data_IF_305981736942
#
_entry.id   IF_305981736942
#
_cell.length_a   1.000
_cell.length_b   1.000
_cell.length_c   1.000
_cell.angle_alpha   90.00
_cell.angle_beta   90.00
_cell.angle_gamma   90.00
#
_symmetry.space_group_name_H-M   'P 1'
#
loop_
_entity.id
_entity.type
_entity.pdbx_description
1 polymer ?
#
# COMPACT_ATOMS: atom_id res chain seq x y z
N UNK A 1 -25.01 -3.24 -0.65
CA UNK A 1 -23.75 -3.61 -1.30
C UNK A 1 -22.71 -2.97 -0.58
N UNK A 2 -22.29 -3.33 -0.16
CA UNK A 2 -20.66 -2.45 0.58
C UNK A 2 -19.90 -2.36 -0.70
N UNK A 3 -19.34 -1.05 -0.68
CA UNK A 3 -18.59 -0.57 -2.15
C UNK A 3 -17.11 -0.81 -1.72
N UNK A 4 -16.16 -1.38 -2.35
CA UNK A 4 -14.85 -1.14 -2.39
C UNK A 4 -14.27 -0.81 -3.20
N UNK A 5 -12.70 -0.32 -2.97
CA UNK A 5 -11.74 0.20 -4.06
C UNK A 5 -10.76 -0.82 -4.29
N UNK A 6 -10.36 -1.34 -5.41
CA UNK A 6 -8.93 -2.07 -5.75
C UNK A 6 -8.60 -1.29 -6.44
N UNK A 7 -7.32 -0.62 -6.34
CA UNK A 7 -6.56 0.40 -7.03
C UNK A 7 -5.20 0.08 -7.61
N UNK A 8 -5.07 0.57 -8.51
CA UNK A 8 -3.76 0.01 -9.65
C UNK A 8 -3.11 1.36 -10.14
N UNK A 9 -3.01 2.31 -9.36
CA UNK A 9 -1.81 3.46 -10.11
C UNK A 9 -0.85 2.62 -10.85
N UNK A 10 -0.58 3.19 -11.97
CA UNK A 10 0.46 3.01 -13.01
C UNK A 10 0.92 4.44 -13.97
N UNK A 11 2.44 4.43 -13.71
CA UNK A 11 3.51 5.24 -14.87
C UNK A 11 4.03 4.58 -15.62
N UNK A 12 3.69 3.64 -16.30
CA UNK A 12 4.57 2.76 -17.16
C UNK A 12 3.11 1.27 -17.74
N UNK A 13 3.91 0.70 -18.83
CA UNK A 13 3.10 -0.71 -19.60
C UNK A 13 3.16 -1.36 -18.62
N UNK A 14 1.65 -2.12 -18.51
CA UNK A 14 1.31 -2.37 -17.52
C UNK A 14 -0.23 -3.44 -18.06
N UNK A 15 -0.32 -3.88 -18.83
CA UNK A 15 -1.54 -4.13 -20.02
C UNK A 15 -1.69 -5.50 -19.51
N UNK A 16 -1.06 -6.35 -18.65
CA UNK A 16 -1.52 -7.82 -18.27
C UNK A 16 -1.52 -7.65 -17.01
N UNK A 17 -0.77 -6.77 -15.77
CA UNK A 17 -1.40 -6.35 -14.78
C UNK A 17 -3.04 -5.97 -15.01
N UNK A 18 -3.73 -5.21 -15.36
CA UNK A 18 -4.68 -5.00 -15.51
C UNK A 18 -5.91 -5.92 -15.94
N UNK A 19 -5.58 -7.13 -16.94
CA UNK A 19 -6.34 -7.85 -16.88
C UNK A 19 -6.54 -8.73 -15.48
N UNK A 20 -5.38 -8.99 -14.74
CA UNK A 20 -4.96 -9.80 -13.75
C UNK A 20 -5.78 -9.37 -12.28
N UNK A 21 -5.95 -8.04 -12.57
CA UNK A 21 -6.63 -7.11 -10.98
C UNK A 21 -7.67 -7.23 -11.40
N UNK A 22 -8.45 -7.11 -12.67
CA UNK A 22 -9.80 -7.01 -13.33
C UNK A 22 -10.22 -8.67 -12.50
N UNK A 23 -9.60 -9.80 -13.07
CA UNK A 23 -9.81 -11.37 -12.31
C UNK A 23 -9.99 -11.36 -10.95
N UNK A 24 -9.16 -10.05 -9.92
CA UNK A 24 -9.12 -10.22 -8.34
C UNK A 24 -10.43 -9.69 -7.87
N UNK A 25 -10.66 -8.22 -9.25
CA UNK A 25 -11.97 -7.36 -8.52
C UNK A 25 -13.24 -8.40 -9.20
N UNK A 26 -13.02 -9.21 -9.92
CA UNK A 26 -13.78 -10.35 -10.34
C UNK A 26 -14.37 -11.76 -8.93
N UNK A 27 -13.19 -11.87 -8.24
CA UNK A 27 -13.26 -12.75 -7.41
C UNK A 27 -13.47 -12.13 -6.29
N UNK A 28 -13.70 -10.96 -6.18
CA UNK A 28 -14.06 -10.00 -5.03
C UNK A 28 -15.74 -9.89 -5.15
N UNK A 29 -15.82 -9.80 -5.98
CA UNK A 29 -17.53 -9.26 -6.24
C UNK A 29 -18.58 -10.60 -6.60
N UNK A 30 -17.89 -11.69 -7.47
CA UNK A 30 -18.82 -13.52 -6.62
C UNK A 30 -18.84 -13.75 -5.42
N UNK A 31 -17.32 -13.52 -4.46
CA UNK A 31 -17.40 -14.56 -3.41
C UNK A 31 -17.86 -13.72 -2.25
N UNK A 32 -17.65 -12.07 -2.37
CA UNK A 32 -18.02 -11.20 -1.25
C UNK A 32 -18.95 -10.59 -1.85
N UNK A 33 -20.31 -9.97 -0.97
CA UNK A 33 -21.45 -9.25 -1.00
C UNK A 33 -20.82 -7.69 -1.20
N UNK A 34 -20.28 -7.20 -2.01
CA UNK A 34 -19.39 -6.23 -2.03
C UNK A 34 -19.17 -5.55 -4.21
N UNK A 35 -19.39 -4.52 -4.06
CA UNK A 35 -19.49 -3.43 -5.40
C UNK A 35 -17.40 -3.08 -5.68
N UNK A 36 -17.10 -3.82 -6.25
CA UNK A 36 -15.83 -3.87 -6.57
C UNK A 36 -15.83 -2.69 -7.23
N UNK A 37 -14.68 -1.36 -7.28
CA UNK A 37 -14.55 -0.35 -7.58
C UNK A 37 -13.23 -0.78 -8.20
N UNK A 38 -12.92 -1.29 -9.46
CA UNK A 38 -11.44 -1.61 -10.46
C UNK A 38 -11.11 0.17 -10.46
N UNK A 39 -9.93 0.43 -9.75
CA UNK A 39 -9.73 2.08 -9.90
C UNK A 39 -8.08 2.40 -10.24
N UNK A 40 -8.34 2.70 -12.31
CA UNK A 40 -6.89 2.54 -12.76
C UNK A 40 -6.07 4.11 -12.49
N UNK A 41 -5.21 4.57 -11.98
CA UNK A 41 -4.71 5.98 -12.02
C UNK A 41 -3.55 5.87 -13.11
N UNK A 42 -3.91 6.38 -14.33
CA UNK A 42 -2.39 5.85 -15.20
C UNK A 42 -2.01 7.57 -15.66
N UNK A 43 -0.75 7.28 -15.21
CA UNK A 43 0.37 8.59 -15.43
C UNK A 43 1.17 8.20 -16.56
N UNK A 44 0.76 7.40 -17.72
CA UNK A 44 2.09 6.95 -18.15
C UNK A 44 1.76 7.57 -19.59
N UNK A 45 2.99 7.27 -20.55
CA UNK A 45 2.73 8.05 -21.57
C UNK A 45 1.93 7.38 -22.62
N UNK A 46 1.99 8.40 -23.80
CA UNK A 46 0.29 7.97 -24.75
C UNK A 46 0.66 6.35 -25.79
N UNK A 47 1.43 6.14 -25.70
CA UNK A 47 1.88 4.52 -26.40
C UNK A 47 1.07 3.88 -25.07
N UNK A 48 1.84 3.98 -24.25
CA UNK A 48 1.28 2.64 -22.59
C UNK A 48 -0.29 3.10 -22.70
N UNK A 49 -0.74 4.24 -22.29
CA UNK A 49 -2.06 4.43 -22.31
C UNK A 49 -3.30 3.91 -23.20
N UNK A 50 -2.83 4.25 -24.37
CA UNK A 50 -3.32 3.20 -25.20
C UNK A 50 -3.73 2.01 -25.35
N UNK A 51 -2.33 1.47 -25.42
CA UNK A 51 -2.58 -0.23 -24.41
C UNK A 51 -3.10 -0.46 -23.58
N UNK A 52 -3.24 0.18 -22.15
CA UNK A 52 -4.12 0.03 -21.35
C UNK A 52 -5.96 0.63 -21.37
N UNK A 53 -6.32 1.40 -22.34
CA UNK A 53 -7.40 1.60 -22.82
C UNK A 53 -8.10 0.17 -23.73
N UNK A 54 -7.27 -0.03 -24.30
CA UNK A 54 -7.45 -1.44 -24.75
C UNK A 54 -7.72 -2.95 -24.55
N UNK A 55 -6.73 -2.86 -23.05
CA UNK A 55 -6.84 -3.83 -22.33
C UNK A 55 -8.41 -3.75 -21.11
N UNK A 56 -8.14 -2.38 -20.61
CA UNK A 56 -9.59 -2.37 -20.13
C UNK A 56 -10.98 -2.84 -21.34
N UNK A 57 -11.34 -2.14 -22.15
CA UNK A 57 -12.00 -2.12 -22.99
C UNK A 57 -12.58 -3.42 -23.61
N UNK A 58 -11.07 -4.60 -23.72
CA UNK A 58 -11.32 -5.96 -23.64
C UNK A 58 -11.89 -6.89 -22.72
N UNK A 59 -11.41 -6.11 -21.05
CA UNK A 59 -12.14 -6.70 -20.25
C UNK A 59 -13.72 -7.51 -19.75
N UNK A 60 -14.01 -8.48 -19.85
CA UNK A 60 -15.32 -9.15 -19.64
C UNK A 60 -16.73 -8.71 -18.57
N UNK A 61 -17.34 -8.17 -18.72
CA UNK A 61 -18.30 -7.52 -17.99
C UNK A 61 -18.57 -8.36 -16.78
N UNK A 62 -18.42 -7.96 -15.45
CA UNK A 62 -18.50 -8.82 -14.68
C UNK A 62 -19.63 -7.92 -13.83
N UNK A 63 -20.80 -8.99 -12.99
CA UNK A 63 -21.73 -7.84 -12.11
C UNK A 63 -20.99 -7.72 -10.99
N UNK A 64 -21.07 -6.59 -10.09
CA UNK A 64 -20.77 -6.18 -8.89
C UNK A 64 -19.38 -5.76 -9.05
N UNK A 65 -18.06 -5.62 -10.41
CA UNK A 65 -17.05 -5.04 -10.84
C UNK A 65 -18.25 -3.56 -11.33
N UNK A 66 -16.95 -2.30 -11.25
CA UNK A 66 -17.25 -1.10 -12.07
C UNK A 66 -15.96 -0.65 -12.34
N UNK A 67 -15.62 -0.52 -12.97
CA UNK A 67 -14.33 0.22 -13.39
C UNK A 67 -14.14 1.24 -14.24
N UNK A 68 -13.06 2.03 -13.65
CA UNK A 68 -13.06 3.09 -13.62
C UNK A 68 -11.19 3.61 -14.05
N UNK A 69 -11.05 4.03 -15.80
CA UNK A 69 -9.91 4.22 -16.17
C UNK A 69 -10.03 5.39 -16.41
N UNK A 70 -9.03 6.60 -15.19
CA UNK A 70 -8.44 7.91 -15.42
C UNK A 70 -7.00 8.20 -16.16
N UNK A 71 -7.02 8.67 -17.24
CA UNK A 71 -5.85 9.04 -17.72
C UNK A 71 -5.18 10.54 -16.50
N UNK A 72 -4.15 11.08 -16.52
CA UNK A 72 -4.01 12.36 -15.89
C UNK A 72 -4.12 13.79 -16.00
N UNK A 73 -5.41 13.65 -17.14
CA UNK A 73 -5.81 14.90 -17.20
C UNK A 73 -6.89 14.75 -16.72
N UNK A 74 -7.70 13.30 -16.74
CA UNK A 74 -8.76 13.44 -15.94
C UNK A 74 -9.08 13.13 -14.51
N UNK A 75 -7.57 12.74 -13.84
CA UNK A 75 -7.45 12.61 -12.75
C UNK A 75 -7.46 14.52 -12.28
N UNK A 76 -6.66 15.04 -12.71
CA UNK A 76 -6.60 16.45 -12.73
C UNK A 76 -8.25 17.11 -12.46
N UNK A 77 -8.62 16.94 -13.47
CA UNK A 77 -10.29 17.33 -13.66
C UNK A 77 -11.00 17.30 -12.00
N UNK A 78 -11.05 16.29 -12.21
CA UNK A 78 -11.68 15.41 -10.81
C UNK A 78 -11.38 16.29 -9.26
N UNK A 79 -9.53 16.65 -9.03
CA UNK A 79 -8.68 17.02 -8.39
C UNK A 79 -8.99 18.26 -7.90
N UNK A 80 -8.93 19.28 -9.44
CA UNK A 80 -9.80 20.50 -9.10
C UNK A 80 -11.28 20.86 -9.20
N UNK A 81 -11.89 20.08 -9.38
CA UNK A 81 -13.25 20.22 -9.29
C UNK A 81 -13.74 19.71 -6.73
N UNK A 82 -12.98 18.76 -6.91
CA UNK A 82 -13.00 18.69 -5.35
C UNK A 82 -12.10 19.35 -4.93
N UNK A 83 -10.66 19.95 -4.69
CA UNK A 83 -10.04 21.10 -4.28
C UNK A 83 -11.48 22.15 -3.98
N UNK A 84 -11.82 22.29 -5.26
CA UNK A 84 -12.69 23.75 -5.12
C UNK A 84 -14.02 23.38 -4.35
N UNK A 85 -14.55 22.48 -4.64
CA UNK A 85 -15.57 22.43 -3.09
C UNK A 85 -15.02 21.90 -2.01
N UNK A 86 -13.96 21.53 -1.81
CA UNK A 86 -13.62 21.89 -0.12
C UNK A 86 -13.52 22.75 0.30
N UNK A 87 -13.16 24.27 -0.41
CA UNK A 87 -12.98 25.22 0.58
C UNK A 87 -11.85 25.24 1.47
N UNK A 88 -10.76 24.43 0.79
CA UNK A 88 -9.38 24.25 1.30
C UNK A 88 -8.75 25.79 0.91
N UNK A 89 -7.98 26.57 2.14
CA UNK A 89 -7.27 27.62 2.42
C UNK A 89 -6.18 27.56 1.01
N UNK A 90 -5.48 26.83 0.69
CA UNK A 90 -4.73 27.11 -0.41
C UNK A 90 -4.85 25.83 -1.86
N UNK A 91 -5.81 26.04 -2.33
CA UNK A 91 -6.13 25.16 -3.72
C UNK A 91 -5.17 24.67 -4.66
N UNK A 92 -4.74 25.97 -5.28
CA UNK A 92 -3.43 25.67 -5.70
C UNK A 92 -2.29 24.47 -5.09
N UNK A 93 -1.96 24.83 -3.67
CA UNK A 93 -0.78 24.35 -3.39
C UNK A 93 -1.22 22.70 -3.02
N UNK A 94 -2.82 22.58 -2.74
CA UNK A 94 -2.95 21.02 -2.30
C UNK A 94 -2.89 20.13 -3.97
N UNK A 95 -3.28 21.06 -4.76
CA UNK A 95 -3.97 20.20 -6.16
C UNK A 95 -2.18 20.08 -6.53
N UNK A 96 -1.06 20.67 -6.22
CA UNK A 96 0.05 20.77 -6.42
C UNK A 96 0.67 19.51 -6.27
N UNK A 97 0.92 19.15 -4.72
CA UNK A 97 0.69 18.31 -3.70
C UNK A 97 0.28 16.55 -4.20
N UNK A 98 -0.69 16.73 -4.68
CA UNK A 98 -1.53 15.79 -5.44
C UNK A 98 -1.25 15.02 -6.81
N UNK A 99 -0.58 16.49 -7.59
CA UNK A 99 -0.50 15.83 -8.97
C UNK A 99 1.60 16.94 -9.14
N UNK A 100 2.52 15.81 -8.20
CA UNK A 100 3.51 16.74 -8.40
C UNK A 100 4.48 16.34 -9.93
N UNK A 101 5.37 16.90 -10.42
CA UNK A 101 5.80 16.51 -11.81
C UNK A 101 6.35 15.73 -11.39
N UNK A 102 7.33 15.21 -10.45
CA UNK A 102 8.24 13.62 -9.96
C UNK A 102 7.63 13.16 -9.78
N UNK A 103 7.93 12.06 -9.57
CA UNK A 103 7.46 10.21 -9.38
C UNK A 103 7.20 10.67 -8.03
N UNK A 104 5.89 9.95 -6.84
CA UNK A 104 5.20 10.53 -5.75
C UNK A 104 4.43 9.08 -5.59
N UNK A 105 5.20 8.18 -4.52
CA UNK A 105 4.09 7.17 -3.98
C UNK A 105 2.96 7.31 -3.18
N UNK A 106 3.55 8.66 -2.45
CA UNK A 106 2.16 9.11 -1.80
C UNK A 106 1.16 9.85 -2.28
N UNK A 107 1.69 10.60 -3.55
CA UNK A 107 0.71 11.43 -4.23
C UNK A 107 -0.48 10.50 -4.97
N UNK A 108 0.12 9.70 -5.42
CA UNK A 108 -0.48 8.41 -6.21
C UNK A 108 -1.71 8.05 -5.35
N UNK A 109 -1.12 7.64 -4.31
CA UNK A 109 -2.34 6.49 -3.16
C UNK A 109 -3.18 7.65 -2.47
N UNK A 110 -2.77 9.01 -2.47
CA UNK A 110 -3.49 10.03 -2.18
C UNK A 110 -4.72 10.11 -3.22
N UNK A 111 -4.31 10.47 -4.55
CA UNK A 111 -5.23 9.96 -5.86
C UNK A 111 -6.42 9.24 -5.37
N UNK A 112 -5.82 7.85 -5.30
CA UNK A 112 -7.01 7.11 -5.11
C UNK A 112 -7.58 7.00 -3.65
N UNK A 113 -7.29 7.58 -2.80
CA UNK A 113 -8.07 7.67 -1.80
C UNK A 113 -9.13 8.82 -1.27
N UNK A 114 -9.31 9.79 -2.51
CA UNK A 114 -10.06 10.72 -2.54
C UNK A 114 -11.05 10.76 -3.44
N UNK A 115 -10.73 9.42 -4.36
CA UNK A 115 -11.40 8.89 -5.39
C UNK A 115 -12.58 8.13 -4.93
N UNK A 116 -11.80 7.24 -3.79
CA UNK A 116 -12.61 5.79 -3.17
C UNK A 116 -13.38 7.09 -2.14
N UNK A 117 -13.14 7.81 -1.42
CA UNK A 117 -14.03 8.72 -0.51
C UNK A 117 -15.32 8.97 -1.61
N UNK A 118 -15.06 9.30 -2.75
CA UNK A 118 -16.13 10.01 -3.45
C UNK A 118 -17.07 9.27 -3.94
N UNK A 119 -16.24 7.68 -4.09
CA UNK A 119 -17.31 7.00 -5.00
C UNK A 119 -17.94 6.15 -3.16
N UNK A 120 -17.80 6.57 -2.12
CA UNK A 120 -18.03 5.92 -0.69
C UNK A 120 -17.96 4.20 -0.53
N UNK A 121 -16.00 4.46 -0.83
CA UNK A 121 -15.74 3.20 -0.91
C UNK A 121 -15.58 2.88 0.99
N UNK A 122 -15.66 1.92 1.00
CA UNK A 122 -15.46 1.17 2.94
C UNK A 122 -13.92 0.81 3.09
N UNK A 123 -13.56 0.56 2.04
CA UNK A 123 -11.64 -0.08 2.00
C UNK A 123 -11.25 0.57 0.37
N UNK A 124 -9.54 0.64 0.55
CA UNK A 124 -8.98 0.21 -0.43
C UNK A 124 -8.05 -0.09 -0.25
N UNK A 125 -8.05 -0.93 -1.68
CA UNK A 125 -7.28 -2.52 -1.44
C UNK A 125 -6.04 -1.86 -3.03
N UNK A 126 -4.41 -1.73 -2.48
CA UNK A 126 -3.70 -1.29 -3.44
C UNK A 126 -2.92 -2.66 -4.20
N UNK A 127 -2.91 -2.28 -5.66
CA UNK A 127 -2.11 -3.38 -6.21
C UNK A 127 -0.87 -2.60 -7.12
N UNK A 128 0.41 -2.58 -7.46
CA UNK A 128 1.52 -2.06 -7.97
C UNK A 128 1.46 -2.77 -9.58
N UNK A 129 2.33 -1.95 -10.14
CA UNK A 129 2.11 -2.26 -11.82
C UNK A 129 3.16 -3.01 -12.30
N UNK A 130 3.88 -3.61 -11.52
CA UNK A 130 5.34 -4.30 -11.77
C UNK A 130 5.23 -5.38 -10.56
N UNK A 131 4.23 -6.35 -10.64
CA UNK A 131 3.81 -7.32 -9.46
C UNK A 131 2.78 -8.33 -10.34
N UNK A 132 2.78 -9.69 -9.83
CA UNK A 132 2.31 -10.80 -10.26
C UNK A 132 1.71 -11.78 -9.42
N UNK A 133 0.82 -12.18 -9.65
CA UNK A 133 0.26 -12.96 -8.84
C UNK A 133 0.80 -14.44 -8.31
N UNK A 134 1.11 -15.36 -7.23
CA UNK A 134 1.04 -16.70 -6.94
C UNK A 134 0.23 -17.28 -7.74
N UNK A 135 0.78 -18.88 -7.92
CA UNK A 135 -0.35 -19.45 -8.24
C UNK A 135 -0.17 -20.87 -7.47
N UNK A 136 -1.66 -21.51 -7.47
CA UNK A 136 -1.23 -22.62 -6.75
C UNK A 136 -2.35 -23.48 -7.34
N UNK A 137 -2.00 -24.73 -8.02
CA UNK A 137 -3.07 -25.49 -8.79
C UNK A 137 -3.03 -24.72 -10.30
N UNK A 138 -2.47 -24.18 -10.77
CA UNK A 138 -2.89 -23.40 -12.06
C UNK A 138 -3.84 -22.26 -12.07
N UNK A 139 -4.40 -22.14 -10.68
CA UNK A 139 -5.12 -20.87 -10.33
C UNK A 139 -4.36 -19.36 -9.56
N UNK A 140 -4.98 -19.00 -9.76
CA UNK A 140 -4.11 -17.45 -9.22
C UNK A 140 -4.85 -16.82 -7.79
N UNK A 141 -3.65 -17.30 -6.99
CA UNK A 141 -3.63 -16.63 -5.00
C UNK A 141 -4.04 -15.58 -4.59
N UNK A 142 -5.10 -14.66 -5.05
CA UNK A 142 -5.59 -13.33 -4.44
C UNK A 142 -5.83 -13.12 -3.69
N UNK A 143 -4.95 -11.77 -3.16
CA UNK A 143 -4.98 -11.34 -1.85
C UNK A 143 -6.15 -10.88 -1.45
N UNK A 144 -7.08 -10.22 -2.26
CA UNK A 144 -8.44 -9.55 -1.81
C UNK A 144 -9.25 -10.52 -0.90
N UNK A 145 -8.83 -11.75 -1.41
CA UNK A 145 -9.85 -13.00 -0.38
C UNK A 145 -9.71 -12.71 0.91
N UNK A 146 -8.34 -12.61 1.59
CA UNK A 146 -8.37 -12.65 2.98
C UNK A 146 -8.37 -10.60 3.34
N UNK A 147 -8.11 -9.85 2.40
CA UNK A 147 -8.20 -8.73 2.66
C UNK A 147 -10.13 -8.44 2.57
N UNK A 148 -11.23 -8.86 2.02
CA UNK A 148 -12.50 -8.53 2.17
C UNK A 148 -13.17 -9.83 3.28
N UNK A 149 -12.31 -10.76 3.71
CA UNK A 149 -12.84 -11.54 4.86
C UNK A 149 -13.04 -10.53 6.30
N UNK A 150 -11.63 -10.16 6.33
CA UNK A 150 -11.38 -9.44 7.52
C UNK A 150 -11.93 -7.78 7.67
N UNK A 151 -11.13 -7.09 6.65
CA UNK A 151 -11.18 -5.64 6.58
C UNK A 151 -12.45 -4.89 7.33
N UNK A 152 -12.37 -3.91 8.00
CA UNK A 152 -13.82 -3.15 8.79
C UNK A 152 -14.47 -3.99 9.37
N UNK A 153 -14.45 -5.37 9.82
CA UNK A 153 -15.07 -6.18 10.50
C UNK A 153 -14.31 -5.99 11.68
N UNK A 154 -15.17 -6.16 13.51
CA UNK A 154 -14.41 -6.48 14.57
C UNK A 154 -13.49 -7.48 14.45
N UNK A 155 -12.73 -7.36 15.41
CA UNK A 155 -11.40 -8.10 15.45
C UNK A 155 -12.12 -9.32 16.15
N UNK A 156 -13.02 -9.54 16.83
CA UNK A 156 -13.51 -10.76 17.69
C UNK A 156 -14.40 -11.98 16.65
N UNK A 157 -15.17 -11.09 15.55
CA UNK A 157 -15.32 -11.66 14.22
C UNK A 157 -14.46 -12.24 13.73
N UNK A 158 -13.53 -11.94 13.26
CA UNK A 158 -12.44 -12.24 12.83
C UNK A 158 -11.48 -13.44 13.07
N UNK A 159 -11.74 -13.20 14.47
CA UNK A 159 -10.39 -14.25 15.65
C UNK A 159 -11.56 -15.84 14.92
N UNK A 160 -12.22 -16.11 14.77
CA UNK A 160 -12.34 -17.36 14.20
C UNK A 160 -12.09 -17.77 12.87
N UNK A 161 -11.96 -16.47 11.85
CA UNK A 161 -11.99 -16.53 10.66
C UNK A 161 -10.32 -16.63 9.85
N UNK A 162 -9.23 -16.43 10.65
CA UNK A 162 -7.81 -16.87 10.39
C UNK A 162 -7.09 -17.57 11.03
N UNK A 163 -6.10 -18.09 10.60
CA UNK A 163 -5.36 -19.30 11.16
C UNK A 163 -5.43 -19.16 12.38
N UNK A 164 -4.85 -17.79 12.91
CA UNK A 164 -3.89 -17.76 14.44
C UNK A 164 -4.49 -16.57 14.71
N UNK A 165 -4.75 -16.28 16.22
CA UNK A 165 -4.78 -14.71 16.54
C UNK A 165 -4.01 -14.34 17.28
N UNK A 166 -2.93 -13.23 17.27
CA UNK A 166 -1.92 -12.61 18.76
C UNK A 166 -2.41 -11.53 18.80
N UNK A 167 -3.73 -10.98 18.65
CA UNK A 167 -4.33 -9.72 18.89
C UNK A 167 -4.52 -9.74 20.76
N UNK A 168 -4.34 -8.65 21.69
CA UNK A 168 -4.22 -8.27 22.64
C UNK A 168 -5.73 -8.18 22.95
N UNK A 169 -6.69 -9.23 23.86
CA UNK A 169 -8.01 -9.41 23.74
C UNK A 169 -8.63 -7.95 23.94
N UNK A 170 -7.73 -7.14 24.63
CA UNK A 170 -8.56 -5.94 25.17
C UNK A 170 -8.85 -5.25 23.84
N UNK A 171 -8.23 -5.44 22.20
CA UNK A 171 -8.34 -4.91 21.16
C UNK A 171 -9.56 -5.64 20.74
N UNK A 172 -10.35 -6.62 21.21
CA UNK A 172 -11.18 -7.25 20.36
C UNK A 172 -12.46 -7.13 19.67
N UNK A 173 -12.54 -5.46 20.51
CA UNK A 173 -13.83 -4.72 19.99
C UNK A 173 -13.83 -3.95 18.69
N UNK A 174 -12.68 -3.88 18.36
CA UNK A 174 -12.02 -2.61 17.52
C UNK A 174 -11.93 -3.20 16.14
N UNK A 175 -12.26 -2.27 15.08
CA UNK A 175 -12.37 -2.83 13.96
C UNK A 175 -10.61 -3.27 13.44
N UNK A 176 -11.04 -4.25 12.27
CA UNK A 176 -9.39 -4.51 11.25
C UNK A 176 -9.26 -3.27 10.46
N UNK A 177 -8.48 -2.53 10.75
CA UNK A 177 -8.17 -1.29 10.24
C UNK A 177 -7.41 -1.67 9.05
N UNK A 178 -6.61 -2.65 9.17
CA UNK A 178 -5.83 -3.19 8.06
C UNK A 178 -5.89 -4.49 7.72
N UNK A 179 -5.19 -5.10 6.31
CA UNK A 179 -4.65 -6.38 6.07
C UNK A 179 -4.11 -5.95 5.15
N UNK A 180 -3.06 -6.84 5.31
CA UNK A 180 -1.62 -7.31 3.92
C UNK A 180 -1.40 -8.36 3.81
N UNK A 181 -0.16 -8.61 2.69
CA UNK A 181 0.73 -9.56 2.69
C UNK A 181 2.09 -9.09 2.14
N UNK A 182 3.34 -9.50 2.15
CA UNK A 182 4.61 -8.85 1.38
C UNK A 182 4.14 -9.43 -0.21
N UNK A 183 5.75 -9.04 -0.37
CA UNK A 183 5.75 -10.01 -1.61
C UNK A 183 6.84 -11.13 -1.57
N UNK A 184 7.13 -12.34 -2.77
CA UNK A 184 8.29 -12.93 -2.81
C UNK A 184 9.17 -12.40 -3.74
N UNK A 185 10.08 -12.72 -4.03
CA UNK A 185 11.05 -12.85 -5.35
C UNK A 185 12.04 -11.32 -5.01
N UNK A 186 12.09 -10.82 -6.07
CA UNK A 186 13.61 -9.83 -5.75
C UNK A 186 12.73 -8.77 -4.73
N UNK A 187 13.69 -7.94 -4.12
CA UNK A 187 14.20 -7.30 -2.98
C UNK A 187 13.01 -5.94 -3.58
N UNK A 188 12.24 -5.47 -2.30
CA UNK A 188 11.63 -4.29 -3.18
C UNK A 188 12.61 -3.39 -3.52
N UNK A 189 13.22 -3.09 -2.47
CA UNK A 189 14.62 -2.41 -2.68
C UNK A 189 15.67 -3.15 -3.47
N UNK A 190 16.60 -2.35 -4.65
CA UNK A 190 17.77 -2.73 -5.04
C UNK A 190 19.06 -2.56 -4.34
N UNK A 191 19.21 -3.40 -3.75
CA UNK A 191 19.98 -3.67 -2.47
C UNK A 191 20.76 -5.27 -2.26
N UNK A 192 20.52 -5.98 -3.01
CA UNK A 192 20.44 -7.64 -3.12
C UNK A 192 22.14 -7.61 -3.57
N UNK A 193 22.34 -7.00 -4.61
CA UNK A 193 23.63 -6.73 -5.20
C UNK A 193 24.85 -6.29 -4.33
N UNK A 194 24.49 -5.03 -3.59
CA UNK A 194 25.44 -4.71 -2.29
C UNK A 194 25.27 -5.83 -1.26
N UNK A 195 24.52 -6.13 -0.90
CA UNK A 195 24.78 -6.99 -0.28
C UNK A 195 25.25 -8.60 -0.62
N UNK A 196 25.70 -8.94 -1.80
CA UNK A 196 26.37 -10.06 -2.58
C UNK A 196 27.70 -9.61 -2.25
N UNK A 197 28.29 -8.49 -2.60
CA UNK A 197 29.17 -7.72 -2.94
C UNK A 197 29.94 -7.42 -1.71
N UNK A 198 29.31 -6.99 -0.71
CA UNK A 198 29.99 -6.43 0.61
C UNK A 198 28.47 -6.31 1.77
N UNK A 199 28.52 -7.69 2.46
CA UNK A 199 27.40 -7.31 3.67
C UNK A 199 27.38 -6.09 5.08
N UNK A 200 28.90 -5.99 5.00
CA UNK A 200 28.95 -4.65 5.73
C UNK A 200 28.47 -3.51 5.18
N UNK A 201 28.77 -3.17 4.28
CA UNK A 201 28.53 -1.79 3.40
C UNK A 201 26.59 -2.29 3.43
N UNK A 202 26.00 -3.52 2.80
CA UNK A 202 24.90 -3.47 3.03
C UNK A 202 24.18 -3.21 4.50
N UNK A 203 24.62 -3.79 5.89
CA UNK A 203 24.26 -3.54 7.03
C UNK A 203 24.54 -1.98 7.20
N UNK A 204 25.70 -0.98 7.26
CA UNK A 204 25.56 0.06 7.07
C UNK A 204 24.33 0.94 6.65
N UNK A 205 24.34 0.45 5.39
CA UNK A 205 23.46 1.21 4.41
C UNK A 205 21.89 1.31 5.14
N UNK A 206 21.55 0.01 5.12
CA UNK A 206 19.95 -0.62 5.82
C UNK A 206 20.11 -0.14 6.73
N UNK A 207 20.92 -0.38 8.03
CA UNK A 207 20.79 0.46 9.45
C UNK A 207 20.57 1.55 9.34
N UNK A 208 20.83 2.39 8.02
CA UNK A 208 20.45 4.02 8.36
C UNK A 208 19.01 4.03 8.68
N UNK A 209 18.33 3.30 8.31
CA UNK A 209 16.61 3.36 8.21
C UNK A 209 16.36 2.65 9.55
N UNK A 210 16.97 1.96 10.57
CA UNK A 210 16.64 1.34 12.03
C UNK A 210 16.63 3.34 12.69
N UNK A 211 15.67 3.06 14.01
CA UNK A 211 16.16 4.13 14.78
C UNK A 211 17.20 4.12 15.65
N UNK A 212 17.48 5.41 16.16
CA UNK A 212 18.57 5.25 16.96
C UNK A 212 17.90 4.87 18.36
N UNK A 213 19.06 3.88 18.87
CA UNK A 213 19.03 3.62 20.63
C UNK A 213 18.10 2.35 20.24
N UNK A 214 18.35 1.72 19.16
CA UNK A 214 18.16 0.06 19.33
C UNK A 214 19.13 -0.82 19.59
N UNK A 215 18.89 -1.56 20.86
CA UNK A 215 20.02 -2.66 20.71
C UNK A 215 20.65 -3.13 19.65
N UNK A 216 22.20 -2.88 19.80
CA UNK A 216 22.80 -3.88 18.56
C UNK A 216 22.42 -5.48 17.86
N UNK A 217 22.17 -5.75 18.93
CA UNK A 217 21.54 -7.20 18.67
C UNK A 217 20.17 -7.26 17.67
N UNK A 218 19.29 -6.67 18.01
CA UNK A 218 17.71 -6.49 17.40
C UNK A 218 18.13 -5.49 15.99
N UNK A 219 19.25 -4.31 16.05
CA UNK A 219 19.58 -3.92 15.02
C UNK A 219 19.92 -4.68 13.92
N UNK A 220 20.62 -5.37 14.02
CA UNK A 220 21.13 -6.91 13.14
C UNK A 220 20.09 -7.45 12.16
N UNK A 221 18.96 -8.07 12.96
CA UNK A 221 17.54 -8.63 13.14
C UNK A 221 16.94 -7.34 11.97
N UNK A 222 16.86 -6.36 12.40
CA UNK A 222 16.06 -5.62 11.78
C UNK A 222 16.27 -4.87 9.99
N UNK A 223 18.07 -4.86 10.04
CA UNK A 223 18.80 -4.83 8.77
C UNK A 223 18.18 -6.11 8.06
N UNK A 224 18.67 -7.57 8.82
CA UNK A 224 18.09 -8.55 7.93
C UNK A 224 16.55 -8.88 7.09
N UNK A 225 15.63 -8.08 8.44
CA UNK A 225 14.46 -8.53 7.67
C UNK A 225 13.73 -7.02 7.01
N UNK A 226 14.44 -6.08 6.30
CA UNK A 226 14.56 -4.65 5.90
C UNK A 226 14.31 -5.29 4.07
N UNK A 227 13.48 -5.01 3.59
CA UNK A 227 13.42 -4.67 2.21
C UNK A 227 13.12 -6.06 1.76
N UNK A 228 13.66 -6.98 2.60
CA UNK A 228 13.20 -8.61 2.00
C UNK A 228 12.13 -9.50 1.83
N UNK A 229 11.09 -8.98 2.44
CA UNK A 229 9.70 -9.12 1.79
C UNK A 229 9.43 -10.57 2.52
N UNK A 230 8.35 -11.13 2.15
CA UNK A 230 8.48 -12.75 2.29
C UNK A 230 9.37 -13.81 2.27
N UNK A 231 10.40 -13.18 1.11
CA UNK A 231 11.26 -14.67 0.91
C UNK A 231 11.02 -14.64 -0.64
N UNK A 232 11.55 -16.12 -0.78
CA UNK A 232 11.15 -16.61 -1.87
C UNK A 232 10.03 -17.95 -1.97
N UNK A 233 9.66 -18.30 -0.40
CA UNK A 233 9.12 -19.83 -0.59
C UNK A 233 7.68 -19.31 -1.45
N UNK A 234 7.50 -20.35 -2.10
CA UNK A 234 6.18 -20.33 -2.90
C UNK A 234 4.80 -20.77 -2.00
N UNK A 235 3.69 -20.33 -2.61
CA UNK A 235 2.43 -20.09 -1.82
C UNK A 235 2.23 -22.35 -1.81
N UNK A 236 2.11 -22.44 -0.81
CA UNK A 236 1.42 -24.01 -0.33
C UNK A 236 0.09 -24.01 0.31
N UNK A 237 -0.72 -22.98 0.64
CA UNK A 237 -1.59 -22.84 1.51
C UNK A 237 -1.95 -21.66 1.72
N UNK A 238 -3.44 -21.09 3.08
CA UNK A 238 -3.71 -20.21 3.85
C UNK A 238 -2.93 -19.97 4.47
N UNK A 239 -2.25 -18.98 4.87
CA UNK A 239 -1.73 -18.57 6.83
C UNK A 239 -2.29 -17.36 7.28
N UNK A 240 -2.92 -16.89 7.27
CA UNK A 240 -3.65 -15.42 8.58
C UNK A 240 -3.46 -15.44 9.87
N UNK A 241 -2.83 -14.20 10.29
CA UNK A 241 -2.46 -13.50 11.86
C UNK A 241 -2.83 -12.25 11.73
N UNK A 242 -4.42 -12.60 12.70
CA UNK A 242 -5.38 -11.36 13.50
C UNK A 242 -3.79 -10.58 14.70
N UNK A 243 -3.21 -10.08 14.71
CA UNK A 243 -2.30 -8.88 15.18
C UNK A 243 -2.48 -7.52 14.95
N UNK A 244 -1.68 -6.75 16.03
CA UNK A 244 -1.04 -5.45 15.35
C UNK A 244 0.37 -5.87 14.76
N UNK A 245 -0.35 -5.27 13.11
CA UNK A 245 0.51 -6.21 11.76
C UNK A 245 1.97 -4.98 11.31
N UNK A 246 2.98 -6.40 11.90
CA UNK A 246 4.50 -4.89 11.93
C UNK A 246 4.49 -4.46 10.37
N UNK A 247 5.00 -3.11 10.64
CA UNK A 247 5.42 -2.63 9.10
C UNK A 247 6.18 -3.14 8.40
N UNK A 248 7.45 -4.29 8.67
CA UNK A 248 8.03 -4.55 8.18
C UNK A 248 7.37 -5.87 7.59
N UNK A 249 6.41 -6.15 7.68
CA UNK A 249 5.72 -7.53 7.01
C UNK A 249 4.61 -7.49 5.93
N UNK A 250 4.71 -6.59 5.45
CA UNK A 250 3.60 -5.80 4.72
C UNK A 250 4.24 -5.12 3.76
N UNK A 251 3.58 -5.29 2.59
CA UNK A 251 3.94 -4.18 1.83
C UNK A 251 3.12 -3.28 0.58
N UNK A 252 2.97 -2.26 0.64
CA UNK A 252 2.07 -0.83 -0.31
C UNK A 252 1.07 -1.78 -1.88
N UNK A 253 2.31 -2.42 -1.90
CA UNK A 253 1.65 -2.97 -3.29
C UNK A 253 0.40 -4.32 -2.89
N UNK A 254 0.37 -4.27 -1.73
CA UNK A 254 -0.33 -5.70 -1.12
C UNK A 254 -1.02 -5.45 0.25
N UNK A 255 -2.32 -4.43 -0.06
CA UNK A 255 -2.73 -4.00 1.31
C UNK A 255 -3.93 -3.18 1.03
N UNK A 256 -4.74 -3.65 2.04
CA UNK A 256 -6.14 -2.99 2.03
C UNK A 256 -6.19 -1.91 3.34
N UNK A 257 -6.73 -0.91 3.48
CA UNK A 257 -7.32 -0.02 4.59
C UNK A 257 -8.95 0.38 4.43
N UNK A 258 -9.12 0.42 5.92
CA UNK A 258 -10.57 0.62 5.94
C UNK A 258 -10.53 2.37 6.13
N UNK A 259 -11.94 2.71 5.71
CA UNK A 259 -11.83 4.11 5.62
C UNK A 259 -11.63 4.82 6.45
N UNK A 260 -12.06 4.62 7.93
CA UNK A 260 -11.31 5.46 8.81
C UNK A 260 -9.81 5.40 8.96
N UNK A 261 -8.91 5.20 8.20
CA UNK A 261 -7.78 5.14 8.31
C UNK A 261 -7.56 5.85 7.30
N UNK A 262 -7.05 5.29 5.51
CA UNK A 262 -7.34 6.34 4.66
C UNK A 262 -8.09 7.74 4.64
N UNK A 263 -9.77 8.14 4.77
CA UNK A 263 -9.93 9.02 4.69
C UNK A 263 -9.85 10.18 5.44
N UNK A 264 -8.73 9.59 6.86
CA UNK A 264 -8.36 10.54 7.83
C UNK A 264 -7.03 11.40 7.38
N UNK A 265 -6.05 10.46 7.07
CA UNK A 265 -5.07 10.96 7.30
C UNK A 265 -4.13 10.80 5.76
N UNK A 266 -3.84 11.68 5.09
CA UNK A 266 -3.01 11.38 3.73
C UNK A 266 -1.74 10.94 4.05
N UNK A 267 -0.97 10.42 3.54
CA UNK A 267 0.13 10.19 2.85
C UNK A 267 1.36 11.16 2.80
N UNK A 268 2.53 10.93 3.25
CA UNK A 268 3.51 12.54 2.59
C UNK A 268 3.62 12.32 0.91
N UNK A 269 3.32 13.02 -0.05
CA UNK A 269 3.68 13.29 -0.93
C UNK A 269 4.89 13.73 -1.58
N UNK A 270 5.58 13.18 -0.61
CA UNK A 270 7.11 13.44 -1.33
C UNK A 270 7.42 12.94 -2.30
N UNK A 271 8.53 13.39 -3.17
CA UNK A 271 8.84 13.14 -4.51
C UNK A 271 10.03 12.64 -4.46
N UNK A 272 10.16 11.93 -5.82
CA UNK A 272 11.19 11.14 -5.85
C UNK A 272 11.84 10.63 -4.41
N UNK A 273 11.21 9.84 -3.39
CA UNK A 273 11.82 8.94 -2.39
C UNK A 273 10.73 7.96 -2.29
N UNK A 274 11.15 6.83 -1.50
CA UNK A 274 10.71 5.47 -1.42
C UNK A 274 10.03 5.31 -0.24
N UNK A 275 9.47 4.94 0.15
CA UNK A 275 9.04 3.94 1.45
C UNK A 275 7.72 5.06 2.79
N UNK A 276 7.95 6.39 1.81
CA UNK A 276 7.01 7.48 2.59
C UNK A 276 5.48 6.74 2.07
N UNK A 277 5.21 6.09 1.44
CA UNK A 277 3.92 5.78 1.45
C UNK A 277 3.33 4.72 2.38
N UNK A 278 4.53 4.17 3.34
CA UNK A 278 4.38 3.46 4.02
C UNK A 278 3.95 4.01 5.65
N UNK A 279 3.71 5.28 5.50
CA UNK A 279 2.98 5.73 6.85
C UNK A 279 2.23 5.46 7.50
N UNK A 280 1.11 5.04 6.84
CA UNK A 280 -0.22 4.79 6.98
C UNK A 280 0.03 3.36 7.45
N UNK A 281 1.06 2.55 7.40
CA UNK A 281 1.21 1.22 7.44
C UNK A 281 1.41 1.15 9.68
N UNK A 282 2.72 2.48 9.35
CA UNK A 282 3.49 2.79 10.66
C UNK A 282 2.49 3.66 11.61
N UNK A 283 1.65 4.35 11.14
CA UNK A 283 0.72 4.82 12.15
C UNK A 283 -0.81 3.86 13.03
N UNK A 284 -1.31 3.09 11.60
CA UNK A 284 -2.10 1.94 12.04
C UNK A 284 -1.21 1.08 13.04
N UNK A 285 0.08 0.66 13.12
CA UNK A 285 0.87 -0.15 14.19
C UNK A 285 0.82 0.87 15.28
N UNK A 286 1.63 1.78 15.27
CA UNK A 286 1.41 2.87 16.49
C UNK A 286 -0.13 2.70 17.12
N UNK A 287 -0.67 3.48 16.68
CA UNK A 287 -2.76 3.01 17.01
C UNK A 287 -2.75 1.56 17.64
N UNK A 288 -2.19 1.21 17.55
CA UNK A 288 -2.26 -0.54 18.32
C UNK A 288 -3.70 -1.02 17.85
N UNK A 289 -3.89 -0.67 16.25
CA UNK A 289 -4.98 -0.94 15.67
C UNK A 289 -5.40 -2.20 15.15
N UNK A 290 -6.53 -3.33 15.15
CA UNK A 290 -6.31 -4.53 14.90
C UNK A 290 -5.84 -4.99 13.51
N UNK A 291 -5.59 -5.42 12.68
CA UNK A 291 -4.94 -6.18 11.74
C UNK A 291 -5.34 -7.33 11.13
N UNK A 292 -5.02 -7.67 9.75
CA UNK A 292 -5.01 -8.46 9.73
C UNK A 292 -3.28 -9.01 8.33
N UNK A 293 -2.61 -10.24 9.00
CA UNK A 293 -1.50 -10.48 7.90
C UNK A 293 -1.57 -12.10 7.17
N UNK A 294 -1.77 -11.83 6.06
CA UNK A 294 -1.68 -13.25 5.10
C UNK A 294 -0.81 -13.73 4.54
N UNK A 295 -0.18 -14.32 4.02
CA UNK A 295 0.74 -15.31 3.21
C UNK A 295 0.84 -15.21 1.92
N UNK A 296 -1.07 -14.79 1.21
CA UNK A 296 -0.74 -14.37 -0.34
C UNK A 296 -0.16 -13.53 -0.59
N UNK A 297 1.77 -13.60 -0.88
CA UNK A 297 2.23 -12.83 -1.32
C UNK A 297 2.04 -12.54 -2.59
N UNK A 298 2.43 -11.70 -3.12
CA UNK A 298 2.46 -11.31 -4.60
C UNK A 298 4.07 -11.35 -4.63
N UNK A 299 4.11 -11.58 -6.48
CA UNK A 299 5.38 -11.71 -7.22
C UNK A 299 6.13 -10.36 -7.35
N UNK A 300 6.98 -10.30 -6.93
CA UNK A 300 7.92 -8.71 -7.27
C UNK A 300 8.86 -9.54 -8.27
N UNK A 301 9.10 -7.90 -9.32
CA UNK A 301 9.76 -8.12 -10.15
C UNK A 301 10.30 -6.70 -10.39
N UNK A 302 11.49 -6.47 -10.71
CA UNK A 302 12.17 -5.04 -10.97
C UNK A 302 12.50 -5.11 -13.04
N UNK A 303 11.16 -3.78 -13.38
CA UNK A 303 10.98 -3.75 -14.79
C UNK A 303 12.47 -3.73 -15.84
N UNK A 304 12.62 -3.82 -17.05
CA UNK A 304 13.65 -3.31 -17.18
C UNK A 304 14.47 -2.25 -17.58
N UNK A 305 13.42 -0.72 -17.63
CA UNK A 305 13.87 0.53 -17.29
C UNK A 305 14.44 0.63 -15.89
N UNK A 306 13.73 -0.24 -15.05
CA UNK A 306 14.59 -0.09 -13.46
C UNK A 306 15.95 -0.85 -13.52
N UNK A 307 16.19 -1.31 -14.22
CA UNK A 307 17.64 -1.86 -14.43
C UNK A 307 18.69 -1.10 -15.35
N UNK A 308 18.38 -0.19 -16.02
CA UNK A 308 18.68 0.82 -16.98
C UNK A 308 19.55 1.30 -15.98
N UNK A 309 21.30 2.12 -16.11
CA UNK A 309 22.13 3.20 -15.74
C UNK A 309 21.00 4.11 -14.89
N UNK A 310 20.11 5.06 -16.03
CA UNK A 310 19.75 5.72 -15.91
C UNK A 310 18.33 5.73 -14.41
N UNK A 311 17.73 4.31 -14.61
CA UNK A 311 16.43 3.85 -13.92
C UNK A 311 17.06 3.31 -12.40
N UNK A 312 18.31 3.00 -12.23
CA UNK A 312 19.23 2.88 -10.80
C UNK A 312 20.17 3.73 -10.30
N UNK A 313 20.34 4.78 -10.70
CA UNK A 313 20.84 6.18 -10.08
C UNK A 313 19.32 6.79 -9.59
N UNK A 314 18.46 6.96 -10.39
CA UNK A 314 17.16 7.64 -10.16
C UNK A 314 16.23 6.83 -8.56
N UNK A 315 16.41 5.38 -8.77
CA UNK A 315 15.67 4.75 -8.01
C UNK A 315 16.87 4.61 -6.66
N UNK A 316 18.33 4.65 -6.85
CA UNK A 316 19.16 4.84 -5.78
C UNK A 316 19.23 6.57 -4.82
N UNK A 317 18.80 7.26 -5.56
CA UNK A 317 18.73 9.13 -4.94
C UNK A 317 17.29 9.06 -4.65
N UNK A 318 16.37 7.88 -4.93
CA UNK A 318 14.78 8.07 -4.35
C UNK A 318 15.23 7.32 -2.78
N UNK A 319 16.05 5.90 -2.61
CA UNK A 319 16.41 5.13 -1.32
C UNK A 319 17.05 6.50 -0.41
N UNK A 320 18.03 7.12 -1.23
CA UNK A 320 19.24 7.88 -0.10
C UNK A 320 17.90 8.98 0.12
N UNK A 321 17.34 9.77 -0.25
CA UNK A 321 15.99 10.67 0.11
C UNK A 321 15.21 10.10 1.36
N UNK A 322 14.88 8.73 1.11
CA UNK A 322 13.80 7.99 1.98
C UNK A 322 14.99 8.01 3.50
N UNK A 323 16.11 7.49 3.02
CA UNK A 323 17.19 7.18 4.67
C UNK A 323 17.22 8.90 5.01
N UNK A 324 17.42 9.68 4.31
CA UNK A 324 17.65 11.06 4.86
C UNK A 324 16.38 11.36 5.58
N UNK A 325 14.99 11.45 5.18
CA UNK A 325 14.02 11.33 5.78
C UNK A 325 13.38 10.52 6.79
N UNK A 326 13.99 9.29 7.19
CA UNK A 326 13.48 8.56 8.14
C UNK A 326 13.85 8.81 9.30
N UNK A 327 14.62 9.11 9.41
CA UNK A 327 14.76 10.02 11.29
C UNK A 327 13.98 10.89 11.71
N UNK A 328 13.12 11.87 10.75
CA UNK A 328 11.86 12.93 10.87
C UNK A 328 10.95 11.91 10.86
N UNK A 329 10.32 11.12 9.59
CA UNK A 329 9.44 10.32 9.84
C UNK A 329 8.91 9.30 11.10
N UNK A 330 10.37 8.88 11.79
CA UNK A 330 10.40 8.00 12.68
C UNK A 330 10.05 8.64 14.07
N UNK A 331 10.74 10.32 14.41
CA UNK A 331 10.44 11.15 15.15
C UNK A 331 8.62 11.42 15.08
N UNK A 332 8.04 11.82 13.96
CA UNK A 332 6.57 12.10 13.85
C UNK A 332 5.64 10.96 14.25
N UNK A 333 6.53 9.46 13.75
CA UNK A 333 5.70 8.03 14.62
C UNK A 333 5.66 8.20 16.20
N UNK A 334 7.02 7.94 16.72
CA UNK A 334 7.07 8.12 17.64
C UNK A 334 6.07 9.19 18.84
N UNK A 335 6.16 10.99 18.60
CA UNK A 335 5.04 11.81 18.58
C UNK A 335 3.37 10.82 18.59
N UNK A 336 3.47 10.55 17.77
CA UNK A 336 2.40 10.22 17.60
C UNK A 336 1.66 8.96 18.53
N UNK A 337 2.36 7.91 18.64
CA UNK A 337 2.50 7.08 19.84
C UNK A 337 2.48 7.33 20.90
N UNK A 338 3.08 8.45 21.51
CA UNK A 338 3.25 9.54 22.92
C UNK A 338 2.09 9.97 23.40
N UNK A 339 1.95 10.06 24.33
CA UNK A 339 0.89 10.83 25.23
C UNK A 339 -0.41 10.45 24.92
N UNK A 340 -1.87 11.01 24.76
CA UNK A 340 -2.94 10.48 24.94
C UNK A 340 -2.69 9.43 23.40
N UNK A 341 -2.12 9.02 22.75
CA UNK A 341 -1.71 8.14 22.01
C UNK A 341 -2.41 8.55 20.32
N UNK A 342 -2.71 8.11 19.69
CA UNK A 342 -2.85 8.36 17.91
C UNK A 342 -4.09 8.41 17.50
N UNK A 343 -5.24 7.69 18.77
CA UNK A 343 -6.90 7.64 18.31
C UNK A 343 -7.74 9.04 19.24
N UNK A 344 -8.91 9.09 19.02
CA UNK A 344 -9.97 9.71 19.79
C UNK A 344 -10.68 8.52 20.97
N UNK A 345 -11.33 9.48 21.19
CA UNK A 345 -12.49 9.07 21.88
C UNK A 345 -13.54 7.86 21.43
N UNK A 346 -13.48 7.75 20.28
CA UNK A 346 -13.96 6.76 19.32
C UNK A 346 -13.45 5.94 18.82
N UNK A 347 -11.82 6.13 19.13
CA UNK A 347 -11.14 4.75 18.49
C UNK A 347 -10.23 5.05 17.61
N UNK A 348 -10.69 6.08 16.49
CA UNK A 348 -10.39 6.47 15.43
C UNK A 348 -9.11 7.10 15.23
N UNK A 349 -8.06 7.28 13.99
CA UNK A 349 -7.22 8.15 14.09
C UNK A 349 -7.60 9.67 14.00
N UNK A 350 -7.00 10.24 14.81
CA UNK A 350 -6.81 11.68 15.14
C UNK A 350 -5.56 12.28 14.20
N UNK A 351 -5.63 13.25 13.13
CA UNK A 351 -5.27 13.29 11.77
C UNK A 351 -4.02 15.02 12.22
N UNK A 352 -4.77 15.70 13.68
CA UNK A 352 -3.57 16.55 14.18
C UNK A 352 -2.63 16.59 15.13
N UNK A 353 -2.45 15.11 15.42
CA UNK A 353 -1.25 14.29 15.85
C UNK A 353 0.08 13.80 15.36
N UNK A 354 -0.34 13.71 13.61
CA UNK A 354 0.80 13.77 12.57
C UNK A 354 1.12 15.03 11.80
N UNK A 355 0.13 15.94 12.14
CA UNK A 355 0.24 17.40 11.26
C UNK A 355 1.15 18.44 11.74
N UNK A 356 1.97 18.44 12.61
CA UNK A 356 2.50 19.08 13.38
C UNK A 356 3.89 18.79 13.72
#
# INVERSE_FOLDING_TARGET
>A
MRRVCLTLPTDRACAATVRAVAEEAAHGARHFDVEVHLLILDSSGAADLAAHREAVAALPPEPGVVVHHFDEDEQRDFLRGTVARSGVAAPDRVLDLMLPSGVSYGACTNRAFLIAEALGCASVHRRDSDSRYQYLDGEPVLPIHHELTAIGRRAADVAGLVSRSRLDPALAERTVAMVGGSFVGEMSVDVAEIRALDPLVHDDLVGLSVPAGYPEIWRRNLVDEAFRGAGTAAFTGDLTTLTTVAPTRVDMCNIAFAREVYGRVPLPPATDTIGSDYFLVHLVHGARLPGVLHNRHIVNFHTPERRSDAGFLAYQLRLTKFLLAAPHLQAVHAKAAAGDGPLDADGLVRASVVAA
#
